data_IF_944958895829
#
_entry.id   IF_944958895829
#
_cell.length_a   1.000
_cell.length_b   1.000
_cell.length_c   1.000
_cell.angle_alpha   90.00
_cell.angle_beta   90.00
_cell.angle_gamma   90.00
#
_symmetry.space_group_name_H-M   'P 1'
#
loop_
_entity.id
_entity.type
_entity.pdbx_description
1 polymer ?
#
# COMPACT_ATOMS: atom_id res chain seq x y z
N UNK A 1 -53.10 18.72 -30.46
CA UNK A 1 -52.64 19.14 -29.40
C UNK A 1 -51.12 19.01 -28.64
N UNK A 2 -50.58 20.42 -28.25
CA UNK A 2 -49.51 20.19 -28.31
C UNK A 2 -49.14 20.86 -26.98
N UNK A 3 -48.87 20.25 -25.82
CA UNK A 3 -48.46 20.95 -24.64
C UNK A 3 -47.15 21.20 -24.62
N UNK A 4 -46.54 22.48 -24.51
CA UNK A 4 -45.08 22.70 -24.75
C UNK A 4 -45.48 23.42 -23.56
N UNK A 5 -43.95 22.68 -22.25
CA UNK A 5 -43.97 23.36 -21.09
C UNK A 5 -42.71 24.17 -20.95
N UNK A 6 -42.48 25.55 -20.92
CA UNK A 6 -41.51 25.84 -20.50
C UNK A 6 -41.58 26.57 -19.30
N UNK A 7 -40.59 26.21 -18.47
CA UNK A 7 -40.27 27.04 -17.18
C UNK A 7 -38.37 26.74 -16.77
N UNK A 8 -37.91 27.70 -17.49
CA UNK A 8 -36.91 28.64 -16.57
C UNK A 8 -36.16 28.60 -15.73
N UNK A 9 -34.83 28.85 -15.14
CA UNK A 9 -33.79 29.33 -15.10
C UNK A 9 -34.06 29.70 -12.91
N UNK A 10 -33.48 28.43 -12.09
CA UNK A 10 -32.48 29.47 -11.44
C UNK A 10 -31.35 29.40 -11.01
N UNK A 11 -30.15 29.47 -11.12
CA UNK A 11 -28.59 29.52 -11.07
C UNK A 11 -29.11 29.53 -9.54
N UNK A 12 -28.07 29.03 -8.81
CA UNK A 12 -27.39 28.95 -7.23
C UNK A 12 -26.32 28.81 -7.61
N UNK A 13 -24.77 30.00 -7.49
CA UNK A 13 -23.66 29.15 -7.34
C UNK A 13 -23.60 29.72 -5.71
N UNK A 14 -23.41 28.51 -5.15
CA UNK A 14 -22.89 28.70 -4.12
C UNK A 14 -20.88 28.10 -4.33
N UNK A 15 -20.66 29.58 -3.64
CA UNK A 15 -19.50 29.86 -3.59
C UNK A 15 -18.96 29.56 -1.69
N UNK A 16 -18.59 28.25 -1.57
CA UNK A 16 -17.90 28.22 -0.39
C UNK A 16 -16.41 28.69 -0.71
N UNK A 17 -16.09 29.50 -0.02
CA UNK A 17 -14.72 30.05 0.24
C UNK A 17 -14.04 29.71 1.27
N UNK A 18 -12.68 29.42 1.51
CA UNK A 18 -12.16 29.87 2.49
C UNK A 18 -12.02 28.48 4.07
N UNK A 19 -10.98 28.43 4.78
CA UNK A 19 -9.97 28.60 5.11
C UNK A 19 -8.66 27.40 5.42
N UNK A 20 -7.72 27.91 5.00
CA UNK A 20 -6.50 27.05 4.78
C UNK A 20 -5.63 27.64 6.13
N UNK A 21 -5.56 26.42 6.84
CA UNK A 21 -4.28 27.13 8.04
C UNK A 21 -3.22 27.79 7.76
N UNK A 22 -2.78 29.00 8.25
CA UNK A 22 -1.60 29.75 8.25
C UNK A 22 -1.25 29.65 9.41
N UNK A 23 -0.19 28.85 9.25
CA UNK A 23 1.54 29.34 10.26
C UNK A 23 2.54 28.09 9.35
N UNK A 24 3.44 28.99 9.22
CA UNK A 24 4.79 28.21 8.99
C UNK A 24 6.08 29.53 9.91
N UNK A 25 6.35 28.49 10.58
CA UNK A 25 7.80 28.46 11.48
C UNK A 25 7.29 29.50 13.18
N UNK A 26 7.41 28.45 14.17
CA UNK A 26 8.35 28.63 14.98
C UNK A 26 7.95 27.95 16.40
N UNK A 27 8.73 26.52 16.36
CA UNK A 27 9.44 25.81 17.40
C UNK A 27 10.73 25.55 17.08
N UNK A 28 11.64 26.18 17.91
CA UNK A 28 12.81 25.49 17.75
C UNK A 28 13.48 24.15 18.11
N UNK A 29 14.28 23.58 17.45
CA UNK A 29 14.94 22.36 17.87
C UNK A 29 16.22 22.83 17.90
N UNK A 30 16.76 23.75 18.78
CA UNK A 30 18.22 23.82 19.09
C UNK A 30 18.13 23.02 20.00
N UNK A 31 19.99 22.28 20.09
CA UNK A 31 20.31 21.86 21.48
C UNK A 31 20.42 20.80 22.19
N UNK A 32 20.77 19.70 21.87
CA UNK A 32 20.94 18.22 22.21
C UNK A 32 22.03 17.77 21.97
N UNK A 33 23.44 18.11 22.11
CA UNK A 33 24.66 17.51 21.88
C UNK A 33 24.33 16.54 22.63
N UNK A 34 25.09 15.49 23.10
CA UNK A 34 25.51 14.13 24.23
C UNK A 34 26.48 14.81 24.60
N UNK A 35 26.15 15.44 26.27
CA UNK A 35 27.56 14.89 26.88
C UNK A 35 27.51 13.86 27.73
N UNK A 36 28.91 13.18 27.33
CA UNK A 36 29.43 12.02 27.98
C UNK A 36 29.48 11.74 29.19
N UNK A 37 28.48 11.41 30.60
CA UNK A 37 28.61 11.78 31.56
C UNK A 37 29.15 10.49 31.79
N UNK A 38 30.32 10.68 32.81
CA UNK A 38 31.59 9.69 32.89
C UNK A 38 31.25 9.67 34.61
N UNK A 39 30.38 8.98 34.89
CA UNK A 39 30.12 9.07 36.56
C UNK A 39 29.27 8.51 37.74
N UNK A 40 29.88 6.73 37.87
CA UNK A 40 29.72 6.23 39.06
C UNK A 40 28.49 4.88 38.84
N UNK A 41 29.09 4.10 38.62
CA UNK A 41 28.27 3.05 38.66
C UNK A 41 29.07 2.67 39.99
N UNK A 42 28.69 2.68 41.43
CA UNK A 42 28.69 2.05 42.79
C UNK A 42 27.80 0.82 43.03
N UNK A 43 27.99 -0.35 42.19
CA UNK A 43 28.01 -1.30 42.56
C UNK A 43 27.99 -1.72 44.14
N UNK A 44 26.61 -2.04 44.27
CA UNK A 44 26.39 -1.93 46.25
C UNK A 44 27.24 -4.05 46.19
N UNK A 45 27.98 -3.62 47.22
CA UNK A 45 28.29 -4.62 48.40
C UNK A 45 26.99 -5.06 49.16
N UNK A 46 26.73 -6.55 48.84
CA UNK A 46 26.35 -6.83 49.60
C UNK A 46 26.62 -8.85 49.76
N UNK A 47 27.74 -8.97 50.85
CA UNK A 47 28.21 -9.93 51.40
C UNK A 47 28.25 -11.37 50.81
N UNK A 48 28.85 -12.25 51.10
CA UNK A 48 29.04 -13.42 51.51
C UNK A 48 30.13 -14.10 50.78
N UNK A 49 31.56 -14.40 51.50
CA UNK A 49 32.34 -15.69 51.52
C UNK A 49 33.60 -15.55 50.76
N UNK A 50 34.22 -15.66 51.28
CA UNK A 50 36.19 -15.85 50.93
C UNK A 50 36.30 -17.18 50.63
N UNK A 51 36.77 -17.48 49.41
CA UNK A 51 37.96 -18.01 49.11
C UNK A 51 39.27 -17.10 48.46
N UNK A 52 40.32 -17.24 49.05
CA UNK A 52 42.07 -16.32 48.68
C UNK A 52 42.15 -17.58 47.50
N UNK A 53 43.53 -16.68 46.94
CA UNK A 53 44.22 -17.11 46.69
C UNK A 53 44.45 -18.01 45.08
N UNK A 54 44.98 -17.19 44.10
CA UNK A 54 46.42 -17.28 43.72
C UNK A 54 46.30 -16.22 42.44
N UNK A 55 47.26 -15.43 42.71
CA UNK A 55 47.58 -14.55 41.41
C UNK A 55 47.87 -15.40 39.70
N UNK A 56 48.03 -14.10 39.21
CA UNK A 56 48.71 -14.34 37.76
C UNK A 56 48.45 -13.88 36.52
N UNK A 57 48.41 -12.70 35.91
CA UNK A 57 47.89 -12.79 34.78
C UNK A 57 46.73 -11.28 34.39
N UNK A 58 47.18 -10.11 34.69
CA UNK A 58 47.87 -9.33 33.60
C UNK A 58 47.05 -8.73 32.37
N UNK A 59 46.58 -7.29 32.77
CA UNK A 59 46.11 -6.75 32.02
C UNK A 59 44.65 -7.64 30.52
N UNK A 60 43.64 -7.55 31.17
CA UNK A 60 42.25 -7.24 30.38
C UNK A 60 42.32 -5.75 30.12
N UNK A 61 43.12 -5.18 28.61
CA UNK A 61 43.05 -4.41 28.04
C UNK A 61 41.93 -3.96 27.75
N UNK A 62 41.00 -3.42 28.06
CA UNK A 62 39.54 -2.84 27.42
C UNK A 62 39.58 -2.41 26.06
N UNK A 63 39.73 -2.59 25.17
CA UNK A 63 39.47 -1.85 23.67
C UNK A 63 38.39 -1.56 24.11
N UNK A 64 38.22 0.14 24.03
CA UNK A 64 36.98 1.04 23.81
C UNK A 64 37.10 1.07 22.31
N UNK A 65 35.95 -0.17 21.52
CA UNK A 65 35.49 -0.08 20.72
C UNK A 65 35.19 1.35 20.27
N UNK A 66 35.64 2.26 19.55
CA UNK A 66 34.59 3.38 19.49
C UNK A 66 33.30 3.26 18.69
N UNK A 67 32.11 3.51 19.33
CA UNK A 67 30.65 3.75 19.12
C UNK A 67 30.67 4.84 17.63
N UNK A 68 31.63 4.51 16.60
CA UNK A 68 30.83 5.09 15.15
C UNK A 68 29.72 4.62 15.63
N UNK A 69 28.99 5.77 15.33
CA UNK A 69 27.75 6.36 14.91
C UNK A 69 27.36 5.39 13.44
N UNK A 70 27.01 4.27 13.35
CA UNK A 70 26.49 3.32 12.38
C UNK A 70 25.26 4.50 11.80
N UNK A 71 25.53 4.52 10.53
CA UNK A 71 24.67 5.18 9.86
C UNK A 71 23.40 4.84 9.75
N UNK A 72 21.63 5.85 9.09
CA UNK A 72 20.88 5.45 8.91
C UNK A 72 20.02 4.22 8.50
N UNK A 73 19.60 3.37 8.72
CA UNK A 73 18.91 2.68 8.35
C UNK A 73 18.24 3.42 7.35
N UNK A 74 18.36 2.96 5.81
CA UNK A 74 17.34 3.15 4.79
C UNK A 74 15.92 3.37 5.14
N UNK A 75 15.93 4.33 5.00
CA UNK A 75 14.09 4.84 5.22
C UNK A 75 13.14 4.38 3.72
N UNK A 76 12.75 2.54 3.82
CA UNK A 76 12.32 2.11 3.05
C UNK A 76 11.57 3.54 2.19
N UNK A 77 11.73 4.16 1.44
CA UNK A 77 10.59 5.21 1.12
C UNK A 77 9.32 3.88 -0.42
N UNK A 78 8.10 4.26 0.43
CA UNK A 78 7.27 3.50 0.16
C UNK A 78 7.18 3.81 -1.58
N UNK A 79 7.36 2.55 -2.74
CA UNK A 79 7.21 2.38 -4.21
C UNK A 79 5.73 3.20 -4.38
N UNK A 80 6.05 3.80 -4.99
CA UNK A 80 4.47 4.68 -5.35
C UNK A 80 3.96 3.65 -6.22
N UNK A 81 2.61 3.55 -5.77
CA UNK A 81 1.60 2.51 -7.04
C UNK A 81 1.69 3.47 -8.25
N UNK A 82 1.86 2.61 -9.50
CA UNK A 82 0.85 2.63 -10.78
C UNK A 82 -0.74 2.49 -10.48
N UNK A 83 -1.02 3.25 -10.19
CA UNK A 83 -3.04 2.83 -10.80
C UNK A 83 -3.36 2.85 -11.84
N UNK A 84 -4.22 2.15 -12.02
CA UNK A 84 -5.58 1.70 -13.35
C UNK A 84 -6.64 1.86 -13.35
N UNK A 85 -7.20 2.44 -13.29
CA UNK A 85 -8.93 2.81 -13.47
C UNK A 85 -9.46 1.95 -14.30
N UNK A 86 -10.44 0.62 -14.30
CA UNK A 86 -10.93 0.25 -15.21
C UNK A 86 -12.15 -0.24 -14.82
N UNK A 87 -13.07 0.31 -16.36
CA UNK A 87 -15.18 0.21 -15.89
C UNK A 87 -15.06 -1.29 -16.42
N UNK A 88 -16.50 -1.62 -16.43
CA UNK A 88 -16.55 -2.86 -16.75
C UNK A 88 -18.20 -2.19 -16.85
N UNK A 89 -18.18 -2.49 -18.96
CA UNK A 89 -19.56 -2.44 -19.06
C UNK A 89 -20.16 -3.36 -20.10
N UNK A 90 -21.30 -3.94 -19.84
CA UNK A 90 -21.85 -5.01 -20.97
C UNK A 90 -21.27 -6.04 -20.59
N UNK A 91 -20.46 -6.61 -19.61
CA UNK A 91 -19.60 -7.42 -19.25
C UNK A 91 -18.29 -7.63 -20.09
N UNK A 92 -17.82 -6.32 -20.36
CA UNK A 92 -16.86 -5.95 -20.77
C UNK A 92 -16.12 -4.81 -20.70
N UNK A 93 -14.38 -4.62 -20.97
CA UNK A 93 -13.69 -3.58 -20.34
C UNK A 93 -14.35 -2.15 -21.21
N UNK A 94 -14.19 -1.44 -20.83
CA UNK A 94 -15.04 0.01 -21.62
C UNK A 94 -13.23 0.36 -21.74
N UNK A 95 -13.05 1.23 -23.04
CA UNK A 95 -12.09 1.86 -23.84
C UNK A 95 -11.19 0.39 -24.71
N UNK A 96 -11.92 -0.22 -24.62
CA UNK A 96 -11.47 -1.40 -25.38
C UNK A 96 -10.13 -2.01 -25.31
N UNK A 97 -9.28 -1.65 -24.32
CA UNK A 97 -7.88 -2.56 -23.91
C UNK A 97 -7.84 -3.53 -23.42
N UNK A 98 -6.95 -4.52 -23.96
CA UNK A 98 -7.23 -5.99 -24.30
C UNK A 98 -5.61 -6.53 -23.35
N UNK A 99 -5.28 -5.90 -22.86
CA UNK A 99 -3.65 -5.85 -22.03
C UNK A 99 -3.12 -4.84 -21.30
N UNK A 100 -2.77 -5.12 -20.19
CA UNK A 100 -2.51 -4.09 -19.30
C UNK A 100 -0.58 -4.29 -19.05
N UNK A 101 0.09 -3.44 -19.60
CA UNK A 101 1.78 -4.24 -19.54
C UNK A 101 2.64 -3.03 -18.23
N UNK A 102 3.11 -4.11 -17.07
CA UNK A 102 3.98 -3.71 -16.18
C UNK A 102 5.20 -4.46 -16.40
N UNK A 103 5.95 -3.93 -15.43
CA UNK A 103 7.53 -3.97 -15.19
C UNK A 103 7.27 -5.23 -13.86
N UNK A 104 8.33 -5.73 -13.45
CA UNK A 104 8.67 -6.54 -12.36
C UNK A 104 8.77 -5.88 -11.39
N UNK A 105 8.70 -6.02 -9.97
CA UNK A 105 8.82 -5.61 -8.80
C UNK A 105 8.28 -4.15 -8.53
N UNK A 106 6.93 -4.04 -9.14
CA UNK A 106 5.71 -2.88 -9.46
C UNK A 106 4.76 -2.77 -8.72
N UNK A 107 4.72 -1.87 -7.58
CA UNK A 107 3.23 -1.67 -7.08
C UNK A 107 2.15 -1.43 -7.90
N UNK A 108 1.50 -2.38 -7.74
CA UNK A 108 0.05 -2.24 -9.05
C UNK A 108 -1.05 -1.69 -7.98
N UNK A 109 -1.60 -0.87 -8.70
CA UNK A 109 -3.35 -0.36 -7.96
C UNK A 109 -4.49 -0.71 -9.06
N UNK A 110 -5.06 -1.41 -8.78
CA UNK A 110 -6.16 -1.75 -10.14
C UNK A 110 -7.36 -1.48 -9.55
N UNK A 111 -8.42 -0.41 -10.00
CA UNK A 111 -9.35 0.10 -9.76
C UNK A 111 -10.84 0.40 -10.35
N UNK A 112 -11.64 -0.88 -10.12
CA UNK A 112 -12.94 -1.61 -11.06
C UNK A 112 -13.99 -1.06 -10.60
N UNK A 113 -14.80 -0.56 -11.47
CA UNK A 113 -15.98 -0.03 -11.39
C UNK A 113 -17.07 -1.19 -12.37
N UNK A 114 -18.10 -1.38 -12.47
CA UNK A 114 -18.83 -1.92 -13.09
C UNK A 114 -20.52 -1.78 -12.82
N UNK A 115 -21.22 -2.30 -14.19
CA UNK A 115 -22.24 -1.56 -14.45
C UNK A 115 -23.61 -2.81 -14.14
N UNK A 116 -22.56 -4.37 -13.61
CA UNK A 116 -23.35 -5.52 -13.09
C UNK A 116 -22.62 -6.15 -11.70
N UNK A 117 -23.42 -6.85 -10.79
CA UNK A 117 -22.23 -7.38 -9.86
C UNK A 117 -21.49 -8.51 -10.48
N UNK A 118 -20.47 -8.65 -10.32
CA UNK A 118 -18.74 -9.61 -10.54
C UNK A 118 -18.15 -10.02 -9.71
N UNK A 119 -17.50 -10.86 -9.78
CA UNK A 119 -16.33 -11.70 -8.83
C UNK A 119 -15.15 -11.49 -10.34
N UNK A 120 -14.46 -11.01 -9.79
CA UNK A 120 -12.93 -10.75 -10.25
C UNK A 120 -11.84 -11.43 -10.00
N UNK A 121 -11.31 -12.14 -11.17
CA UNK A 121 -9.80 -12.90 -10.43
C UNK A 121 -8.45 -12.74 -11.68
N UNK A 122 -7.56 -12.26 -10.76
CA UNK A 122 -6.24 -12.50 -11.41
C UNK A 122 -5.69 -13.67 -11.09
N UNK A 123 -5.93 -14.71 -12.02
CA UNK A 123 -5.14 -15.53 -12.01
C UNK A 123 -3.35 -15.56 -12.06
N UNK A 124 -2.95 -16.34 -11.47
CA UNK A 124 -1.29 -16.68 -11.44
C UNK A 124 -1.06 -15.66 -10.11
N UNK A 125 -2.24 -14.53 -9.44
CA UNK A 125 -1.64 -13.81 -8.28
C UNK A 125 -2.39 -13.81 -7.60
N UNK A 126 -3.29 -15.09 -7.21
CA UNK A 126 -4.56 -15.57 -6.30
C UNK A 126 -5.08 -14.26 -5.94
N UNK A 127 -5.22 -12.34 -6.69
CA UNK A 127 -5.92 -12.12 -6.00
C UNK A 127 -7.73 -11.69 -6.42
N UNK A 128 -8.38 -11.42 -5.93
CA UNK A 128 -9.50 -11.69 -6.40
C UNK A 128 -10.62 -10.25 -5.58
N UNK A 129 -11.69 -9.87 -6.23
CA UNK A 129 -11.82 -8.73 -5.36
C UNK A 129 -13.75 -8.94 -6.35
N UNK A 130 -14.63 -8.42 -5.61
CA UNK A 130 -16.60 -8.30 -5.96
C UNK A 130 -16.80 -6.98 -6.05
N UNK A 131 -17.18 -6.65 -7.31
CA UNK A 131 -17.36 -5.27 -8.01
C UNK A 131 -18.77 -5.29 -7.94
N UNK A 132 -19.77 -4.35 -7.83
CA UNK A 132 -21.07 -4.11 -7.66
C UNK A 132 -21.38 -2.81 -8.57
N UNK A 133 -22.56 -2.02 -9.08
CA UNK A 133 -22.83 -0.96 -9.43
C UNK A 133 -23.08 -0.29 -8.08
N UNK A 134 -22.42 0.95 -8.54
CA UNK A 134 -22.08 1.75 -7.24
C UNK A 134 -20.98 1.37 -6.30
N UNK A 135 -20.45 0.47 -6.04
CA UNK A 135 -19.42 0.05 -5.25
C UNK A 135 -17.97 -0.37 -5.60
N UNK A 136 -17.09 0.12 -6.28
CA UNK A 136 -15.96 0.27 -6.88
C UNK A 136 -15.16 -0.68 -6.00
N UNK A 137 -14.03 -1.70 -6.71
CA UNK A 137 -13.16 -2.22 -5.87
C UNK A 137 -11.96 -2.20 -6.30
N UNK A 138 -11.36 -2.64 -5.57
CA UNK A 138 -9.45 -2.31 -5.73
C UNK A 138 -8.90 -3.58 -5.20
N UNK A 139 -7.66 -3.95 -6.37
CA UNK A 139 -6.65 -5.21 -6.49
C UNK A 139 -5.65 -4.38 -6.82
N UNK A 140 -4.94 -4.73 -5.09
CA UNK A 140 -3.43 -4.02 -5.23
C UNK A 140 -2.58 -5.40 -4.84
N UNK A 141 -1.47 -5.47 -5.75
CA UNK A 141 -0.55 -6.02 -5.76
C UNK A 141 0.85 -5.47 -6.31
N UNK A 142 1.62 -6.80 -5.54
CA UNK A 142 3.41 -6.39 -6.62
C UNK A 142 3.45 -7.57 -7.95
N UNK A 143 3.81 -6.89 -8.61
CA UNK A 143 4.08 -7.51 -9.84
C UNK A 143 5.22 -8.74 -9.83
N UNK A 144 5.38 -9.68 -9.24
CA UNK A 144 6.62 -10.05 -8.50
C UNK A 144 6.74 -11.76 -9.72
N UNK A 145 6.37 -11.68 -10.47
CA UNK A 145 6.23 -13.02 -11.46
C UNK A 145 6.04 -12.18 -12.98
N UNK A 146 7.03 -12.58 -13.55
CA UNK A 146 6.98 -12.37 -15.11
C UNK A 146 5.95 -13.37 -15.93
N UNK A 147 5.64 -13.21 -16.64
CA UNK A 147 4.19 -13.84 -18.31
C UNK A 147 3.04 -12.97 -18.49
N UNK A 148 2.22 -14.02 -18.53
CA UNK A 148 1.23 -13.03 -19.19
C UNK A 148 -0.67 -13.47 -18.49
N UNK A 149 -0.90 -12.77 -17.37
CA UNK A 149 -1.98 -13.56 -16.69
C UNK A 149 -3.50 -12.81 -16.45
N UNK A 150 -4.43 -13.85 -17.25
CA UNK A 150 -5.61 -13.46 -17.47
C UNK A 150 -6.22 -12.93 -16.34
N UNK A 151 -6.73 -11.73 -15.67
CA UNK A 151 -7.97 -11.08 -15.37
C UNK A 151 -9.44 -11.75 -15.92
N UNK A 152 -10.23 -12.32 -14.91
CA UNK A 152 -11.60 -12.95 -15.37
C UNK A 152 -12.07 -12.35 -14.83
N UNK A 153 -12.89 -12.18 -15.09
CA UNK A 153 -14.67 -12.17 -14.11
C UNK A 153 -15.66 -13.57 -14.23
N UNK A 154 -16.00 -13.42 -12.91
CA UNK A 154 -17.11 -14.60 -12.88
C UNK A 154 -18.26 -14.27 -12.18
N UNK A 155 -19.49 -15.26 -12.47
CA UNK A 155 -20.56 -14.90 -11.85
C UNK A 155 -20.99 -13.53 -12.04
N UNK A 156 -21.00 -13.25 -13.26
CA UNK A 156 -22.13 -11.47 -14.02
C UNK A 156 -23.40 -11.78 -13.46
N UNK A 157 -24.42 -10.78 -12.55
CA UNK A 157 -25.31 -10.54 -12.31
C UNK A 157 -25.98 -11.25 -10.94
N UNK A 158 -25.17 -12.34 -10.83
CA UNK A 158 -25.90 -13.27 -9.61
C UNK A 158 -24.79 -12.51 -8.33
N UNK A 159 -25.54 -12.22 -7.17
CA UNK A 159 -25.89 -11.81 -6.22
C UNK A 159 -25.96 -13.38 -5.69
N UNK A 160 -24.96 -14.51 -5.09
CA UNK A 160 -25.32 -15.64 -4.54
C UNK A 160 -25.07 -16.40 -5.15
N UNK A 161 -23.73 -17.12 -4.68
CA UNK A 161 -23.14 -18.58 -5.32
C UNK A 161 -24.63 -19.33 -5.51
N UNK A 162 -25.23 -19.53 -6.73
CA UNK A 162 -25.64 -21.10 -6.97
C UNK A 162 -24.59 -21.60 -7.72
N UNK A 163 -24.37 -23.21 -7.44
CA UNK A 163 -23.44 -23.83 -7.83
C UNK A 163 -23.98 -24.53 -9.10
N UNK A 164 -25.46 -24.44 -9.13
CA UNK A 164 -25.87 -25.33 -10.85
C UNK A 164 -25.73 -24.89 -12.42
N UNK A 165 -25.15 -24.06 -12.14
CA UNK A 165 -24.53 -23.39 -13.72
C UNK A 165 -23.19 -23.21 -13.59
N UNK A 166 -22.28 -24.21 -15.30
CA UNK A 166 -21.13 -23.45 -15.17
C UNK A 166 -20.94 -21.95 -14.91
N UNK A 167 -19.79 -21.84 -13.92
CA UNK A 167 -19.59 -20.36 -13.68
C UNK A 167 -18.88 -20.14 -15.23
N UNK A 168 -19.77 -19.22 -16.18
CA UNK A 168 -19.37 -18.32 -17.35
C UNK A 168 -17.87 -17.55 -17.51
N UNK A 169 -16.74 -18.05 -16.92
CA UNK A 169 -15.12 -17.77 -16.83
C UNK A 169 -15.58 -16.43 -18.00
N UNK A 170 -14.78 -14.84 -17.90
CA UNK A 170 -14.93 -14.24 -19.13
C UNK A 170 -13.77 -13.33 -19.15
N UNK A 171 -12.80 -13.94 -19.64
CA UNK A 171 -11.64 -13.15 -19.65
C UNK A 171 -12.11 -11.14 -19.64
N UNK A 172 -11.89 -10.27 -19.37
CA UNK A 172 -11.54 -9.27 -19.12
C UNK A 172 -10.50 -8.34 -20.07
N UNK A 173 -9.15 -8.84 -19.47
CA UNK A 173 -8.11 -8.49 -19.94
C UNK A 173 -6.56 -8.86 -19.50
N UNK A 174 -5.80 -8.95 -19.99
CA UNK A 174 -4.44 -9.85 -19.38
C UNK A 174 -3.62 -8.99 -19.44
N UNK A 175 -2.73 -9.13 -17.95
CA UNK A 175 -1.59 -8.54 -17.49
C UNK A 175 -0.15 -9.09 -18.35
N UNK A 176 0.25 -8.53 -18.54
CA UNK A 176 1.85 -8.85 -19.13
C UNK A 176 2.47 -7.94 -18.41
N UNK A 177 3.58 -9.07 -17.41
CA UNK A 177 4.27 -8.22 -16.88
C UNK A 177 6.12 -8.75 -17.16
N UNK A 178 6.35 -7.57 -17.18
CA UNK A 178 7.92 -7.85 -18.51
C UNK A 178 9.18 -8.13 -16.92
N UNK A 179 10.27 -8.78 -17.75
CA UNK A 179 11.36 -8.41 -16.59
C UNK A 179 11.90 -7.14 -16.55
N UNK A 180 12.49 -6.87 -15.19
CA UNK A 180 12.94 -5.70 -15.06
C UNK A 180 14.68 -5.31 -15.59
#
# INVERSE_FOLDING_TARGET
MNARFTQSSTTVLLTAQSTAPSDPRMLEAAGGACPADPTRFAVVCLLAGCFALLALHHRFDGEARDARCAAGAPADSPVAARTFDLRIEQRRLAGGASTLRVVQGDRIELRWTSDEVATLHLHGYEVEATVAPGAPATMVFEAYATGRFPIVAHGFGKSGGSTTTPQREKTLLYLEVHPR
#
